data_IF_393636388170
#
_entry.id   IF_393636388170
#
_cell.length_a   1.000
_cell.length_b   1.000
_cell.length_c   1.000
_cell.angle_alpha   90.00
_cell.angle_beta   90.00
_cell.angle_gamma   90.00
#
_symmetry.space_group_name_H-M   'P 1'
#
loop_
_entity.id
_entity.type
_entity.pdbx_description
1 polymer ?
#
# COMPACT_ATOMS: atom_id res chain seq x y z
N UNK A 1 35.39 -3.45 2.74
CA UNK A 1 34.56 -2.07 2.48
C UNK A 1 33.52 -2.70 1.63
N UNK A 2 32.42 -2.09 2.19
CA UNK A 2 30.79 -2.73 1.09
C UNK A 2 31.13 -1.91 -0.39
N UNK A 3 31.18 -3.10 -1.28
CA UNK A 3 31.34 -2.50 -2.56
C UNK A 3 30.26 -1.95 -3.27
N UNK A 4 30.21 -0.46 -3.51
CA UNK A 4 29.01 0.00 -4.09
C UNK A 4 28.77 -0.19 -5.55
N UNK A 5 29.13 -1.82 -5.78
CA UNK A 5 28.47 -2.35 -7.45
C UNK A 5 27.18 -2.22 -7.59
N UNK A 6 26.62 -2.32 -8.75
CA UNK A 6 25.75 -1.60 -8.94
C UNK A 6 24.37 -2.69 -8.77
N UNK A 7 24.79 -3.99 -8.32
CA UNK A 7 24.06 -5.30 -7.63
C UNK A 7 23.58 -5.13 -6.95
N UNK A 8 24.70 -5.00 -6.29
CA UNK A 8 24.47 -4.68 -4.53
C UNK A 8 23.48 -3.04 -4.43
N UNK A 9 23.46 -1.93 -4.92
CA UNK A 9 22.49 -0.85 -5.06
C UNK A 9 21.44 -1.29 -5.31
N UNK A 10 20.76 -1.93 -6.59
CA UNK A 10 19.58 -2.76 -7.42
C UNK A 10 18.59 -3.14 -6.05
N UNK A 11 20.11 -4.20 -4.99
CA UNK A 11 19.27 -5.21 -4.02
C UNK A 11 18.93 -3.82 -2.85
N UNK A 12 20.09 -3.35 -2.04
CA UNK A 12 19.53 -1.89 -1.59
C UNK A 12 18.10 -1.23 -1.77
N UNK A 13 18.26 -0.55 -3.11
CA UNK A 13 16.70 0.11 -3.83
C UNK A 13 15.38 -0.57 -3.45
N UNK A 14 15.69 -1.74 -3.70
CA UNK A 14 14.68 -2.84 -4.04
C UNK A 14 14.23 -3.31 -2.34
N UNK A 15 15.33 -3.27 -1.72
CA UNK A 15 14.68 -3.88 -0.57
C UNK A 15 13.90 -2.64 0.37
N UNK A 16 14.76 -1.47 0.11
CA UNK A 16 13.99 -0.06 0.53
C UNK A 16 12.68 0.27 0.12
N UNK A 17 12.40 -0.34 -1.15
CA UNK A 17 10.72 0.28 -1.95
C UNK A 17 10.28 -0.96 -1.60
N UNK A 18 10.58 -2.11 -0.97
CA UNK A 18 9.39 -3.38 -0.97
C UNK A 18 8.93 -3.23 0.49
N UNK A 19 9.63 -2.38 1.21
CA UNK A 19 9.92 -2.43 2.47
C UNK A 19 8.09 -1.01 2.73
N UNK A 20 8.84 0.02 2.12
CA UNK A 20 7.99 1.26 2.49
C UNK A 20 6.93 0.55 1.35
N UNK A 21 7.03 -0.23 0.59
CA UNK A 21 5.10 -0.43 -0.40
C UNK A 21 4.65 -1.43 0.27
N UNK A 22 5.01 -2.38 1.40
CA UNK A 22 3.89 -2.99 2.12
C UNK A 22 3.45 -2.70 2.94
N UNK A 23 3.65 -1.71 3.94
CA UNK A 23 2.98 -0.76 4.97
C UNK A 23 1.46 -0.13 3.92
N UNK A 24 1.36 -0.11 2.93
CA UNK A 24 0.36 0.52 2.72
C UNK A 24 -0.88 -0.32 1.89
N UNK A 25 -0.38 -1.31 1.08
CA UNK A 25 -1.66 -2.50 1.02
C UNK A 25 -2.06 -3.32 2.40
N UNK A 26 -1.15 -3.64 3.30
CA UNK A 26 -1.50 -4.23 4.28
C UNK A 26 -2.48 -3.51 5.16
N UNK A 27 -2.23 -2.10 5.95
CA UNK A 27 -2.97 -1.41 5.96
C UNK A 27 -4.89 -0.93 5.07
N UNK A 28 -4.23 -0.63 3.99
CA UNK A 28 -5.50 -0.67 3.41
C UNK A 28 -6.42 -1.86 3.11
N UNK A 29 -5.95 -3.21 3.18
CA UNK A 29 -6.68 -4.53 3.33
C UNK A 29 -7.69 -4.50 4.54
N UNK A 30 -6.86 -4.25 5.98
CA UNK A 30 -7.26 -4.17 6.82
C UNK A 30 -8.47 -2.97 7.34
N UNK A 31 -8.10 -2.07 6.81
CA UNK A 31 -9.09 -0.99 6.83
C UNK A 31 -10.38 -1.10 5.42
N UNK A 32 -9.91 -1.46 4.51
CA UNK A 32 -11.53 -1.80 3.73
C UNK A 32 -12.21 -2.91 4.24
N UNK A 33 -11.53 -3.94 5.17
CA UNK A 33 -12.59 -5.13 5.65
C UNK A 33 -13.60 -3.85 6.25
N UNK A 34 -12.38 -2.91 7.25
CA UNK A 34 -13.23 -2.50 8.90
C UNK A 34 -14.69 -1.51 8.07
N UNK A 35 -14.36 -0.55 6.82
CA UNK A 35 -15.26 -0.05 6.64
C UNK A 35 -16.17 -0.84 5.52
N UNK A 36 -16.18 -1.83 5.18
CA UNK A 36 -17.21 -2.63 5.04
C UNK A 36 -18.34 -3.08 6.45
N UNK A 37 -17.67 -3.51 7.75
CA UNK A 37 -18.54 -3.81 8.69
C UNK A 37 -19.04 -2.41 9.23
N UNK A 38 -18.50 -1.42 9.18
CA UNK A 38 -19.17 0.20 9.64
C UNK A 38 -20.48 0.65 8.70
N UNK A 39 -20.26 0.13 7.56
CA UNK A 39 -21.25 0.54 6.55
C UNK A 39 -22.43 -0.37 6.61
N UNK A 40 -21.80 -1.68 6.79
CA UNK A 40 -23.74 -2.90 7.04
C UNK A 40 -23.83 -2.55 8.29
N UNK A 41 -22.79 -1.76 9.25
CA UNK A 41 -23.82 -1.72 10.47
C UNK A 41 -24.62 -0.46 10.09
N UNK A 42 -23.84 0.52 9.62
CA UNK A 42 -25.39 1.84 9.44
C UNK A 42 -26.62 1.47 8.56
N UNK A 43 -26.38 0.11 7.36
CA UNK A 43 -27.59 0.09 6.57
C UNK A 43 -27.97 -1.03 7.86
N UNK A 44 -27.93 -1.91 8.28
CA UNK A 44 -28.83 -2.58 9.15
C UNK A 44 -29.48 -1.55 10.66
N UNK A 45 -28.92 -0.72 10.99
CA UNK A 45 -29.27 -0.14 12.30
C UNK A 45 -29.66 1.53 12.01
N UNK A 46 -29.21 2.06 11.39
CA UNK A 46 -29.60 3.38 10.76
C UNK A 46 -29.16 4.39 11.77
N UNK A 47 -28.28 3.62 12.94
CA UNK A 47 -27.53 4.65 13.63
C UNK A 47 -26.13 5.66 13.07
N UNK A 48 -26.10 6.96 12.76
CA UNK A 48 -25.47 8.09 12.15
C UNK A 48 -24.09 7.52 12.49
N UNK A 49 -23.47 7.14 13.42
CA UNK A 49 -22.13 6.98 14.74
C UNK A 49 -21.37 6.45 13.61
N UNK A 50 -22.23 5.00 12.92
CA UNK A 50 -21.71 4.19 12.55
C UNK A 50 -20.93 4.87 10.62
N UNK A 51 -21.83 5.47 10.17
CA UNK A 51 -21.40 6.56 9.09
C UNK A 51 -20.58 7.50 9.41
N UNK A 52 -20.42 7.98 10.34
CA UNK A 52 -19.57 9.07 11.07
C UNK A 52 -18.36 8.35 10.77
N UNK A 53 -18.27 7.33 11.85
CA UNK A 53 -16.79 6.28 11.58
C UNK A 53 -16.36 5.80 10.42
N UNK A 54 -17.60 5.50 9.42
CA UNK A 54 -17.06 4.86 8.01
C UNK A 54 -16.61 6.17 7.23
N UNK A 55 -16.78 7.73 7.68
CA UNK A 55 -17.05 8.91 6.84
C UNK A 55 -14.92 9.04 7.12
N UNK A 56 -14.84 8.98 8.60
CA UNK A 56 -13.26 9.68 9.34
C UNK A 56 -12.57 8.83 8.62
N UNK A 57 -12.41 7.35 8.54
CA UNK A 57 -11.80 6.30 7.94
C UNK A 57 -11.83 6.17 6.44
N UNK A 58 -12.58 6.55 5.68
CA UNK A 58 -13.14 6.65 4.42
C UNK A 58 -11.68 7.30 4.10
N UNK A 59 -11.22 8.64 4.74
CA UNK A 59 -10.19 9.23 3.69
C UNK A 59 -8.98 8.97 4.31
N UNK A 60 -8.70 8.00 5.31
CA UNK A 60 -7.35 7.81 5.99
C UNK A 60 -7.32 6.85 4.72
N UNK A 61 -8.00 5.60 4.30
CA UNK A 61 -8.26 4.96 3.57
C UNK A 61 -7.77 5.45 1.99
N UNK A 62 -8.62 5.88 1.66
CA UNK A 62 -8.05 6.70 0.30
C UNK A 62 -6.74 6.91 0.46
N UNK A 63 -6.27 7.74 1.15
CA UNK A 63 -4.54 8.59 1.47
C UNK A 63 -3.86 6.85 1.13
N UNK A 64 -4.00 6.40 1.97
CA UNK A 64 -3.17 5.32 2.09
C UNK A 64 -3.06 4.28 0.75
N UNK A 65 -4.59 4.19 0.50
CA UNK A 65 -4.49 3.86 -1.10
C UNK A 65 -3.87 4.22 -2.03
N UNK A 66 -3.86 5.65 -1.59
CA UNK A 66 -3.07 6.28 -3.10
C UNK A 66 -1.25 5.94 -3.08
N UNK A 67 -1.20 6.20 -1.62
CA UNK A 67 0.38 6.13 -1.66
C UNK A 67 0.94 4.86 -2.22
N UNK A 68 0.06 3.44 -1.54
CA UNK A 68 0.26 1.98 -1.76
C UNK A 68 0.20 1.92 -3.35
N UNK A 69 -0.64 2.34 -4.63
CA UNK A 69 -0.58 2.14 -6.09
C UNK A 69 0.93 3.19 -6.39
N UNK A 70 0.72 4.73 -5.89
CA UNK A 70 2.52 5.23 -6.69
C UNK A 70 3.75 4.29 -6.19
N UNK A 71 3.84 4.05 -5.02
CA UNK A 71 4.57 2.84 -4.80
C UNK A 71 5.03 1.66 -4.87
N UNK A 72 3.98 1.09 -5.31
CA UNK A 72 3.48 0.07 -6.46
C UNK A 72 4.29 0.07 -7.66
N UNK A 73 3.90 1.27 -8.50
CA UNK A 73 4.03 1.18 -9.41
C UNK A 73 6.03 1.73 -9.69
N UNK A 74 6.28 2.24 -8.89
CA UNK A 74 7.76 2.44 -8.53
C UNK A 74 8.73 1.29 -8.24
N UNK A 75 7.93 0.28 -7.99
CA UNK A 75 8.39 -1.40 -7.66
C UNK A 75 8.14 -1.83 -8.87
N UNK A 76 6.96 -1.87 -9.46
CA UNK A 76 7.21 -2.68 -10.92
C UNK A 76 8.08 -2.36 -11.80
N UNK A 77 8.47 -0.87 -12.09
CA UNK A 77 9.21 -0.49 -12.97
C UNK A 77 10.50 -0.82 -12.35
N UNK A 78 10.81 -1.07 -11.13
CA UNK A 78 12.39 -1.17 -10.87
C UNK A 78 12.26 -2.91 -11.31
N UNK A 79 11.40 -3.63 -11.58
CA UNK A 79 11.75 -5.30 -12.00
C UNK A 79 12.54 -4.72 -13.40
N UNK A 80 12.14 -3.63 -14.31
CA UNK A 80 12.13 -3.63 -15.92
C UNK A 80 13.81 -3.08 -15.76
N UNK A 81 13.78 -1.96 -14.77
CA UNK A 81 15.16 -1.11 -15.00
C UNK A 81 16.17 -1.94 -14.66
N UNK A 82 16.21 -2.74 -13.40
CA UNK A 82 17.14 -3.24 -12.46
C UNK A 82 17.21 -4.48 -11.97
N UNK A 83 16.32 -5.35 -12.66
CA UNK A 83 16.06 -6.60 -12.82
C UNK A 83 15.69 -7.30 -14.37
N UNK A 84 16.42 -6.15 -15.28
CA UNK A 84 15.88 -6.96 -16.73
C UNK A 84 16.01 -8.50 -17.02
N UNK A 85 17.41 -8.85 -16.57
CA UNK A 85 17.48 -10.57 -17.16
C UNK A 85 16.33 -11.36 -16.02
N UNK A 86 15.62 -11.16 -15.30
CA UNK A 86 14.69 -11.60 -14.48
C UNK A 86 13.11 -11.00 -14.77
N UNK A 87 12.85 -10.42 -16.04
CA UNK A 87 11.92 -9.71 -16.55
C UNK A 87 11.43 -9.94 -17.92
N UNK A 88 13.18 -11.22 -18.66
CA UNK A 88 12.62 -11.71 -20.13
C UNK A 88 11.84 -12.99 -20.21
#
# INVERSE_FOLDING_TARGET
MFELDAFNLARLQFAFTVSFHILFPAITIGLASYLVVLEGMWLRTKDDVWRSLYNFWLKIFAVNFGMGVVSGLVMAYQFGTNWSGFSQ
#
